data_IF_988572483592
#
_entry.id   IF_988572483592
#
_cell.length_a   1.000
_cell.length_b   1.000
_cell.length_c   1.000
_cell.angle_alpha   90.00
_cell.angle_beta   90.00
_cell.angle_gamma   90.00
#
_symmetry.space_group_name_H-M   'P 1'
#
loop_
_entity.id
_entity.type
_entity.pdbx_description
1 polymer ?
#
# COMPACT_ATOMS: atom_id res chain seq x y z
N UNK A 1 13.93 -13.97 18.72
CA UNK A 1 12.79 -13.36 17.80
C UNK A 1 11.33 -13.96 18.17
N UNK A 2 9.99 -13.01 18.58
CA UNK A 2 9.20 -13.39 18.97
C UNK A 2 8.37 -13.24 17.67
N UNK A 3 7.30 -13.97 17.19
CA UNK A 3 6.17 -13.91 15.76
C UNK A 3 5.85 -12.42 15.41
N UNK A 4 5.55 -11.72 16.34
CA UNK A 4 5.37 -10.31 16.06
C UNK A 4 6.66 -9.31 15.96
N UNK A 5 7.63 -9.76 15.37
CA UNK A 5 9.12 -9.09 15.27
C UNK A 5 9.02 -9.29 13.62
N UNK A 6 8.75 -10.90 13.59
CA UNK A 6 9.22 -11.57 12.04
C UNK A 6 7.66 -11.09 11.41
N UNK A 7 6.98 -10.70 12.07
CA UNK A 7 6.05 -9.82 10.77
C UNK A 7 5.88 -8.43 10.61
N UNK A 8 6.72 -7.82 11.32
CA UNK A 8 6.85 -6.24 11.00
C UNK A 8 8.54 -5.85 10.38
N UNK A 9 8.89 -7.72 10.43
CA UNK A 9 10.29 -7.02 9.35
C UNK A 9 9.88 -7.42 7.81
N UNK A 10 8.94 -8.53 7.86
CA UNK A 10 8.10 -9.17 6.24
C UNK A 10 7.20 -7.72 5.87
N UNK A 11 6.82 -6.62 7.11
CA UNK A 11 5.88 -5.52 5.82
C UNK A 11 7.05 -5.25 5.86
N UNK A 12 8.14 -4.54 6.43
CA UNK A 12 9.39 -3.35 6.38
C UNK A 12 9.29 -3.68 4.40
N UNK A 13 10.01 -5.32 4.92
CA UNK A 13 11.10 -5.80 2.79
C UNK A 13 9.81 -5.18 1.89
N UNK A 14 8.52 -6.08 2.65
CA UNK A 14 7.33 -5.49 1.74
C UNK A 14 7.00 -3.65 1.35
N UNK A 15 7.49 -2.82 2.41
CA UNK A 15 6.94 -1.74 1.81
C UNK A 15 8.22 -1.18 0.96
N UNK A 16 9.55 -1.03 1.78
CA UNK A 16 10.71 -1.09 0.56
C UNK A 16 10.92 -1.59 -0.54
N UNK A 17 10.24 -2.74 -0.99
CA UNK A 17 9.83 -3.34 -2.55
C UNK A 17 8.88 -2.54 -3.18
N UNK A 18 7.82 -1.59 -2.48
CA UNK A 18 6.66 -1.31 -3.29
C UNK A 18 7.47 0.32 -3.39
N UNK A 19 8.08 0.70 -2.76
CA UNK A 19 9.08 2.07 -2.62
C UNK A 19 9.90 1.85 -3.92
N UNK A 20 10.58 0.90 -4.19
CA UNK A 20 11.36 0.81 -5.31
C UNK A 20 10.57 0.97 -6.69
N UNK A 21 9.68 -0.07 -6.55
CA UNK A 21 8.32 0.05 -7.93
C UNK A 21 7.68 1.08 -8.13
N UNK A 22 7.41 2.04 -7.05
CA UNK A 22 6.61 3.17 -7.82
C UNK A 22 7.74 4.48 -8.20
N UNK A 23 9.01 4.55 -7.27
CA UNK A 23 10.27 5.40 -8.30
C UNK A 23 10.23 4.93 -9.27
N UNK A 24 10.39 3.76 -9.17
CA UNK A 24 10.95 3.03 -11.12
C UNK A 24 9.92 3.97 -12.05
N UNK A 25 8.06 3.60 -11.49
CA UNK A 25 7.09 4.05 -12.36
C UNK A 25 7.27 5.52 -12.52
N UNK A 26 7.33 6.62 -11.82
CA UNK A 26 7.67 8.23 -11.52
C UNK A 26 8.31 8.14 -12.97
N UNK A 27 9.63 7.52 -12.47
CA UNK A 27 11.11 7.98 -13.67
C UNK A 27 10.43 7.46 -14.99
N UNK A 28 9.73 6.24 -15.20
CA UNK A 28 9.40 5.72 -16.80
C UNK A 28 8.43 6.24 -17.07
N UNK A 29 7.53 7.18 -16.10
CA UNK A 29 6.49 8.17 -16.66
C UNK A 29 6.34 9.04 -16.36
N UNK A 30 6.94 10.46 -17.40
CA UNK A 30 6.36 11.73 -16.51
C UNK A 30 4.92 11.78 -16.77
N UNK A 31 4.13 11.67 -17.37
CA UNK A 31 2.79 12.08 -17.49
C UNK A 31 2.22 11.25 -16.27
N UNK A 32 2.71 10.72 -15.16
CA UNK A 32 2.60 10.71 -13.50
C UNK A 32 2.88 11.42 -13.21
N UNK A 33 3.37 12.62 -13.48
CA UNK A 33 3.54 13.73 -12.76
C UNK A 33 2.16 14.33 -12.06
N UNK A 34 2.22 15.03 -10.78
CA UNK A 34 0.82 15.38 -10.18
C UNK A 34 -0.14 14.24 -9.36
N UNK A 35 0.37 13.26 -10.14
CA UNK A 35 -0.56 12.09 -9.52
C UNK A 35 -0.06 11.15 -8.16
N UNK A 36 -0.64 10.53 -7.50
CA UNK A 36 -0.43 9.87 -6.47
C UNK A 36 -0.79 7.91 -6.68
N UNK A 37 0.76 7.67 -6.67
CA UNK A 37 0.36 6.12 -6.55
C UNK A 37 -0.18 5.06 -5.54
N UNK A 38 -1.23 4.96 -5.55
CA UNK A 38 -2.06 3.79 -4.33
C UNK A 38 -1.85 2.40 -4.57
N UNK A 39 -1.52 1.77 -3.75
CA UNK A 39 -1.96 -0.11 -3.98
C UNK A 39 -3.44 -0.29 -3.97
N UNK A 40 -3.81 -0.90 -5.20
CA UNK A 40 -5.35 -1.44 -4.60
C UNK A 40 -5.86 -2.19 -3.25
N UNK A 41 -5.19 -3.17 -3.01
CA UNK A 41 -4.74 -3.72 -2.05
C UNK A 41 -3.38 -3.41 -1.36
N UNK A 42 -3.96 -3.21 0.21
CA UNK A 42 -2.61 -2.88 0.74
C UNK A 42 -1.86 -4.30 1.67
N UNK A 43 -0.98 -4.19 1.60
CA UNK A 43 0.16 -4.72 1.97
C UNK A 43 -0.33 -5.51 2.97
N UNK A 44 -0.86 -4.52 4.19
CA UNK A 44 -1.31 -5.10 5.82
C UNK A 44 -2.33 -6.15 5.24
N UNK A 45 -3.08 -6.32 4.35
CA UNK A 45 -3.87 -7.23 4.02
C UNK A 45 -3.62 -8.02 2.99
N UNK A 46 -2.43 -8.44 2.91
CA UNK A 46 -1.94 -9.38 1.28
C UNK A 46 -1.77 -8.79 0.14
N UNK A 47 -1.96 -7.82 0.05
CA UNK A 47 -1.67 -6.94 -1.55
C UNK A 47 -0.06 -7.07 -1.79
N UNK A 48 0.02 -7.60 -2.95
CA UNK A 48 1.49 -7.85 -3.46
C UNK A 48 1.79 -6.18 -3.84
N UNK A 49 3.05 -5.90 -3.21
CA UNK A 49 4.19 -4.77 -3.35
C UNK A 49 4.57 -3.69 -4.76
N UNK A 50 4.93 -5.27 -5.29
CA UNK A 50 5.19 -4.78 -6.56
C UNK A 50 4.73 -5.22 -7.86
N UNK A 51 3.52 -6.24 -7.56
CA UNK A 51 2.76 -6.08 -8.68
C UNK A 51 1.86 -4.64 -9.31
N UNK A 52 2.38 -4.54 -10.14
CA UNK A 52 1.71 -3.33 -11.54
C UNK A 52 0.15 -3.60 -11.57
N UNK A 53 -0.41 -4.90 -11.48
CA UNK A 53 -1.75 -4.73 -11.60
C UNK A 53 -2.47 -4.52 -10.18
N UNK A 54 -1.54 -3.91 -9.04
CA UNK A 54 -1.98 -3.25 -7.60
C UNK A 54 -1.51 -2.19 -7.91
N UNK A 55 -1.32 -1.75 -8.92
CA UNK A 55 -0.89 0.18 -8.58
C UNK A 55 -2.06 0.87 -9.48
N UNK A 56 -2.48 1.78 -8.95
CA UNK A 56 -3.42 2.52 -9.54
C UNK A 56 -2.76 4.12 -9.24
N UNK A 57 -2.74 5.12 -10.17
CA UNK A 57 -2.97 6.50 -10.23
C UNK A 57 -3.63 7.41 -10.16
N UNK A 58 -4.29 7.91 -8.89
CA UNK A 58 -5.00 9.38 -8.68
C UNK A 58 -4.88 10.22 -7.97
N UNK A 59 -5.22 11.73 -8.61
CA UNK A 59 -4.91 12.94 -8.77
C UNK A 59 -5.67 12.82 -6.65
N UNK A 60 -4.85 13.76 -6.02
CA UNK A 60 -4.63 13.47 -4.43
C UNK A 60 -5.84 13.40 -3.68
N UNK A 61 -6.83 14.16 -4.28
CA UNK A 61 -7.82 13.80 -3.59
C UNK A 61 -8.45 12.83 -3.33
N UNK A 62 -8.77 12.04 -4.95
CA UNK A 62 -9.47 10.71 -4.56
C UNK A 62 -8.04 10.24 -3.66
N UNK A 63 -6.74 10.43 -4.03
CA UNK A 63 -6.30 9.16 -3.26
C UNK A 63 -6.64 9.48 -1.55
N UNK A 64 -6.20 10.74 -1.11
CA UNK A 64 -7.32 10.53 0.04
C UNK A 64 -8.15 9.98 0.24
N UNK A 65 -9.13 10.56 0.02
CA UNK A 65 -10.85 9.49 -0.03
C UNK A 65 -9.98 8.17 0.28
N UNK A 66 -9.51 7.54 -0.61
CA UNK A 66 -9.34 5.66 -0.79
C UNK A 66 -8.32 5.45 0.74
N UNK A 67 -6.96 6.31 0.89
CA UNK A 67 -6.77 5.93 2.12
C UNK A 67 -7.38 5.81 3.58
N UNK A 68 -8.06 6.90 3.14
CA UNK A 68 -9.37 7.04 4.88
C UNK A 68 -10.43 6.18 4.70
N UNK A 69 -10.87 5.54 3.49
CA UNK A 69 -11.66 4.65 3.54
C UNK A 69 -10.95 3.29 3.90
N UNK A 70 -9.64 2.78 3.51
CA UNK A 70 -8.68 1.72 4.09
C UNK A 70 -8.37 2.10 5.04
N UNK A 71 -8.48 2.31 5.85
CA UNK A 71 -8.15 3.00 7.02
C UNK A 71 -9.20 2.16 7.68
N UNK A 72 -10.28 2.71 7.70
CA UNK A 72 -11.88 2.50 8.65
C UNK A 72 -11.77 0.82 8.22
N UNK A 73 -11.67 0.52 7.02
CA UNK A 73 -11.71 -1.19 6.97
C UNK A 73 -10.71 -1.93 7.10
N UNK A 74 -9.43 -1.47 7.67
CA UNK A 74 -8.46 -2.06 8.60
C UNK A 74 -8.43 -2.48 9.79
N UNK A 75 -9.53 -1.01 10.63
CA UNK A 75 -9.81 -0.83 11.87
C UNK A 75 -10.85 -2.33 11.93
N UNK A 76 -11.68 -2.33 11.31
CA UNK A 76 -13.35 -2.82 11.16
C UNK A 76 -12.85 -4.52 11.48
N UNK A 77 -11.42 -4.67 10.28
CA UNK A 77 -11.21 -6.14 10.20
C UNK A 77 -10.34 -6.66 11.19
N UNK A 78 -9.58 -5.65 12.14
CA UNK A 78 -8.81 -5.71 13.31
C UNK A 78 -9.55 -6.06 14.72
N UNK A 79 -10.64 -5.14 14.81
CA UNK A 79 -11.74 -5.73 16.07
C UNK A 79 -12.27 -6.98 15.37
N UNK A 80 -13.03 -7.15 14.65
CA UNK A 80 -13.15 -8.78 14.42
C UNK A 80 -12.48 -10.22 14.84
N UNK A 81 -11.48 -9.76 14.57
CA UNK A 81 -9.89 -10.30 14.85
C UNK A 81 -9.77 -10.26 16.64
N UNK A 82 -10.06 -9.75 17.16
CA UNK A 82 -10.02 -9.82 18.74
C UNK A 82 -11.64 -9.83 19.33
N UNK A 83 -12.57 -10.22 19.00
CA UNK A 83 -13.48 -10.25 19.18
C UNK A 83 -14.07 -12.20 19.18
#
# INVERSE_FOLDING_TARGET
MSSSEKENNKYDEAKESCNVVNRQLRKNDPALKGLQIHEIEPIKLGGNPTDISNKVFLPREKHAKVVVWWNKKIREVRVKLEE
#
